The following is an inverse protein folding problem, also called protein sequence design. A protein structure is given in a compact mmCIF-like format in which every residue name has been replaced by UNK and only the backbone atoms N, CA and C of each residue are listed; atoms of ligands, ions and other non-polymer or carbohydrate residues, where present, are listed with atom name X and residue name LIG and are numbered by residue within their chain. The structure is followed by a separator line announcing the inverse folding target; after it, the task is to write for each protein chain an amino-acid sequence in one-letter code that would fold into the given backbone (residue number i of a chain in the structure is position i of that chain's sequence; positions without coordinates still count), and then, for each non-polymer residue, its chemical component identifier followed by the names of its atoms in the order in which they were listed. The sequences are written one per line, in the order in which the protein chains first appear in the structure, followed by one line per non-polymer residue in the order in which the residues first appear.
data_IF_414544880081
#
_entry.id   IF_414544880081
#
_cell.length_a   1.000
_cell.length_b   1.000
_cell.length_c   1.000
_cell.angle_alpha   90.00
_cell.angle_beta   90.00
_cell.angle_gamma   90.00
#
_symmetry.space_group_name_H-M   'P 1'
#
loop_
_entity.id
_entity.type
_entity.pdbx_description
1 polymer ?
#
# COMPACT_ATOMS: atom_id res chain seq x y z
N UNK A 1 -6.79 -12.53 25.91
CA UNK A 1 -7.96 -12.05 26.17
C UNK A 1 -7.65 -10.72 25.06
N UNK A 2 -7.90 -11.40 23.42
CA UNK A 2 -7.43 -9.95 22.60
C UNK A 2 -8.43 -8.95 22.83
N UNK A 3 -8.40 -8.01 23.18
CA UNK A 3 -9.23 -7.00 22.69
C UNK A 3 -9.73 -6.41 21.86
N UNK A 4 -10.97 -6.34 22.20
CA UNK A 4 -11.74 -6.03 20.43
C UNK A 4 -11.03 -4.53 20.27
N UNK A 5 -10.36 -3.84 19.16
CA UNK A 5 -9.70 -2.88 18.19
C UNK A 5 -10.88 -2.57 17.23
N UNK A 6 -10.89 -1.15 17.23
CA UNK A 6 -11.63 -0.74 15.74
C UNK A 6 -10.39 -1.11 14.37
N UNK A 7 -9.49 -1.43 14.80
CA UNK A 7 -8.04 -1.84 13.77
C UNK A 7 -8.61 -2.91 13.17
N UNK A 8 -8.63 -4.16 14.60
CA UNK A 8 -8.70 -5.71 13.92
C UNK A 8 -9.91 -5.45 13.55
N UNK A 9 -11.05 -4.85 14.19
CA UNK A 9 -12.28 -5.36 13.13
C UNK A 9 -12.47 -5.09 11.55
N UNK A 10 -11.36 -3.54 11.16
CA UNK A 10 -11.44 -3.50 9.89
C UNK A 10 -10.47 -4.54 9.28
N UNK A 11 -9.25 -5.48 10.01
CA UNK A 11 -8.45 -6.15 9.11
C UNK A 11 -9.22 -7.55 9.58
N UNK A 12 -9.97 -8.14 10.02
CA UNK A 12 -11.21 -9.34 9.92
C UNK A 12 -11.78 -8.99 8.55
N UNK A 13 -12.65 -7.74 8.03
CA UNK A 13 -13.84 -7.51 7.51
C UNK A 13 -12.90 -7.51 6.17
N UNK A 14 -11.53 -6.69 5.72
CA UNK A 14 -10.75 -6.67 4.74
C UNK A 14 -9.91 -8.36 4.64
N UNK A 15 -9.82 -9.08 5.50
CA UNK A 15 -9.81 -10.28 5.25
C UNK A 15 -11.07 -11.31 4.67
N UNK A 16 -12.30 -10.93 4.99
CA UNK A 16 -13.01 -11.59 4.46
C UNK A 16 -13.81 -11.33 2.97
N UNK A 17 -12.96 -10.01 2.78
CA UNK A 17 -13.48 -9.72 1.17
C UNK A 17 -12.45 -10.48 0.68
N UNK A 18 -11.03 -10.20 1.09
CA UNK A 18 -10.03 -10.87 0.38
C UNK A 18 -10.35 -12.27 -0.13
N UNK A 19 -10.78 -12.81 0.97
CA UNK A 19 -11.46 -14.48 0.85
C UNK A 19 -12.58 -14.69 -0.16
N UNK A 20 -13.20 -13.76 -0.11
CA UNK A 20 -14.34 -14.09 -0.82
C UNK A 20 -13.75 -13.87 -2.53
N UNK A 21 -13.01 -12.65 -2.61
CA UNK A 21 -12.75 -12.56 -4.18
C UNK A 21 -11.80 -13.36 -4.57
N UNK A 22 -10.53 -14.46 -3.72
CA UNK A 22 -10.06 -15.57 -4.15
C UNK A 22 -11.19 -16.67 -4.34
N UNK A 23 -11.84 -16.93 -3.41
CA UNK A 23 -13.44 -17.66 -4.00
C UNK A 23 -14.26 -17.39 -5.21
N UNK A 24 -14.50 -15.97 -5.26
CA UNK A 24 -15.02 -16.14 -6.76
C UNK A 24 -14.09 -16.36 -8.31
N UNK A 25 -12.63 -15.83 -7.87
CA UNK A 25 -12.03 -16.23 -9.51
C UNK A 25 -11.76 -17.77 -9.17
N UNK A 26 -12.39 -18.49 -8.42
CA UNK A 26 -12.08 -20.10 -8.72
C UNK A 26 -13.29 -20.87 -8.44
N UNK A 27 -14.85 -19.98 -8.66
CA UNK A 27 -15.83 -20.74 -8.39
C UNK A 27 -16.61 -20.70 -9.77
N UNK A 28 -17.21 -21.81 -10.09
CA UNK A 28 -17.80 -22.23 -11.28
C UNK A 28 -19.75 -21.34 -10.66
N UNK A 29 -20.05 -20.75 -12.09
CA UNK A 29 -21.47 -19.86 -11.97
C UNK A 29 -22.27 -19.72 -10.97
N UNK A 30 -22.83 -20.97 -10.86
CA UNK A 30 -23.99 -20.98 -9.65
C UNK A 30 -23.89 -20.44 -8.29
N UNK A 31 -22.47 -19.92 -7.87
CA UNK A 31 -22.08 -19.43 -6.75
C UNK A 31 -21.77 -18.34 -6.91
N UNK A 32 -21.56 -17.25 -7.97
CA UNK A 32 -21.19 -16.12 -7.83
C UNK A 32 -21.63 -15.22 -7.87
N UNK A 33 -22.89 -15.25 -8.14
CA UNK A 33 -23.94 -14.57 -7.42
C UNK A 33 -24.14 -13.91 -5.72
N UNK A 34 -23.93 -15.19 -5.13
CA UNK A 34 -23.88 -15.33 -3.41
C UNK A 34 -22.81 -14.47 -3.28
N UNK A 35 -21.54 -15.11 -3.75
CA UNK A 35 -20.06 -14.51 -3.07
C UNK A 35 -20.09 -13.28 -3.74
N UNK A 36 -20.69 -12.59 -4.85
CA UNK A 36 -20.36 -11.04 -4.90
C UNK A 36 -21.61 -10.42 -3.84
N UNK A 37 -22.79 -10.66 -3.73
CA UNK A 37 -23.71 -10.50 -2.68
C UNK A 37 -22.50 -10.42 -1.59
N UNK A 38 -22.46 -11.12 -0.97
CA UNK A 38 -21.58 -11.26 0.05
C UNK A 38 -20.20 -10.21 0.01
N UNK A 39 -19.53 -10.21 -0.76
CA UNK A 39 -18.19 -8.78 -0.86
C UNK A 39 -18.87 -7.79 -0.87
N UNK A 40 -20.40 -7.32 -1.78
CA UNK A 40 -20.52 -6.13 -1.55
C UNK A 40 -21.42 -5.80 -0.23
N UNK A 41 -21.70 -6.32 0.80
CA UNK A 41 -21.98 -6.56 1.97
C UNK A 41 -21.16 -6.01 2.87
N UNK A 42 -19.95 -6.40 2.51
CA UNK A 42 -18.82 -6.68 3.85
C UNK A 42 -18.21 -5.07 3.13
N UNK A 43 -17.90 -4.94 1.75
CA UNK A 43 -17.57 -3.51 1.28
C UNK A 43 -18.86 -2.28 1.94
N UNK A 44 -19.81 -2.93 2.15
CA UNK A 44 -21.09 -1.69 2.71
C UNK A 44 -20.45 -1.22 4.00
N UNK A 45 -20.50 -2.64 4.93
CA UNK A 45 -20.24 -2.72 6.64
C UNK A 45 -18.73 -1.72 6.64
N UNK A 46 -17.93 -2.12 5.99
CA UNK A 46 -16.60 -1.31 5.97
C UNK A 46 -16.77 0.34 5.76
N UNK A 47 -17.39 0.27 4.46
CA UNK A 47 -18.01 1.80 4.33
C UNK A 47 -18.10 2.54 5.61
N UNK A 48 -19.50 1.63 5.68
CA UNK A 48 -19.96 2.17 7.07
C UNK A 48 -19.56 2.08 8.43
N UNK A 49 -18.44 1.86 8.66
CA UNK A 49 -17.53 1.19 9.78
C UNK A 49 -16.68 2.39 10.00
N UNK A 50 -15.68 3.37 8.49
CA UNK A 50 -15.11 4.24 8.44
C UNK A 50 -16.22 5.73 8.40
N UNK A 51 -17.30 5.30 7.76
CA UNK A 51 -18.20 7.18 8.33
C UNK A 51 -18.35 7.45 9.95
N UNK A 52 -18.33 6.12 11.01
CA UNK A 52 -18.55 6.03 12.20
C UNK A 52 -17.00 6.36 13.22
N UNK A 53 -16.06 6.36 12.26
CA UNK A 53 -14.59 6.45 12.84
C UNK A 53 -13.78 7.34 12.43
N UNK A 54 -14.41 7.89 11.23
CA UNK A 54 -13.79 9.10 10.41
C UNK A 54 -12.77 9.89 11.56
N UNK A 55 -11.79 10.15 11.35
CA UNK A 55 -11.04 11.29 12.28
C UNK A 55 -11.14 12.39 11.22
N UNK A 56 -11.45 13.56 11.60
CA UNK A 56 -11.45 14.52 10.67
C UNK A 56 -10.03 15.47 10.74
N UNK A 57 -8.99 14.76 10.16
CA UNK A 57 -7.29 15.21 9.83
C UNK A 57 -7.77 16.29 8.73
N UNK A 58 -6.82 17.28 9.28
CA UNK A 58 -6.10 18.58 9.27
C UNK A 58 -5.44 18.62 8.13
N UNK A 59 -5.65 18.28 6.46
CA UNK A 59 -4.32 18.95 6.06
C UNK A 59 -4.15 19.95 5.31
N UNK A 60 -2.38 20.15 6.04
CA UNK A 60 -1.70 21.33 5.74
C UNK A 60 -2.13 22.17 4.38
N UNK A 61 -2.39 22.60 4.34
CA UNK A 61 -2.64 23.14 2.70
C UNK A 61 -1.23 24.24 2.09
N UNK A 62 -0.83 24.64 3.11
CA UNK A 62 0.63 25.24 2.92
C UNK A 62 2.03 24.81 2.96
N UNK A 63 2.36 23.24 2.45
CA UNK A 63 3.54 23.13 2.55
C UNK A 63 3.49 22.24 1.34
N UNK A 64 4.72 23.31 0.14
CA UNK A 64 4.82 22.70 -1.06
C UNK A 64 5.25 21.41 -0.62
N UNK A 65 4.35 20.22 -1.68
CA UNK A 65 5.63 19.23 -1.76
C UNK A 65 6.01 18.41 -3.26
N UNK A 66 7.20 19.92 -3.84
CA UNK A 66 7.39 19.71 -4.86
C UNK A 66 8.55 18.77 -5.56
N UNK A 67 9.21 18.21 -4.27
CA UNK A 67 10.19 17.32 -4.62
C UNK A 67 9.37 15.25 -4.45
N UNK A 68 8.59 16.13 -3.39
CA UNK A 68 7.51 14.63 -3.35
C UNK A 68 6.79 14.32 -4.71
N UNK A 69 6.05 15.30 -5.34
CA UNK A 69 5.65 15.45 -6.68
C UNK A 69 6.66 14.64 -7.94
N UNK A 70 8.27 15.17 -7.79
CA UNK A 70 8.64 14.25 -8.18
C UNK A 70 9.32 13.10 -8.21
N UNK A 71 8.59 12.30 -6.92
CA UNK A 71 8.53 11.05 -6.58
C UNK A 71 7.28 10.14 -7.80
N UNK A 72 6.35 11.24 -7.36
CA UNK A 72 5.00 10.52 -8.09
C UNK A 72 4.95 10.03 -9.86
N UNK A 73 5.87 11.62 -10.17
CA UNK A 73 5.76 11.86 -12.29
C UNK A 73 7.28 10.58 -12.19
N UNK A 74 8.20 10.27 -10.96
CA UNK A 74 9.17 9.29 -11.44
C UNK A 74 8.44 7.69 -11.46
N UNK A 75 7.28 7.53 -10.37
CA UNK A 75 6.90 6.32 -10.41
C UNK A 75 6.03 6.22 -11.53
N UNK A 76 5.22 6.90 -11.53
CA UNK A 76 4.05 6.77 -13.03
C UNK A 76 4.95 6.62 -14.20
N UNK A 77 5.96 7.24 -14.41
CA UNK A 77 7.25 7.24 -15.39
C UNK A 77 7.87 5.55 -15.36
N UNK A 78 7.99 5.00 -14.49
CA UNK A 78 7.86 3.93 -14.53
C UNK A 78 6.81 2.46 -14.12
N UNK A 79 5.62 3.14 -14.14
CA UNK A 79 4.18 2.13 -14.25
C UNK A 79 3.65 1.90 -13.35
N UNK A 80 3.98 3.26 -12.58
CA UNK A 80 2.84 3.34 -11.25
C UNK A 80 2.00 4.01 -11.78
N UNK A 81 0.81 3.05 -11.03
CA UNK A 81 -0.91 4.09 -11.11
C UNK A 81 -1.05 4.61 -9.62
N UNK A 82 -1.38 6.05 -9.87
CA UNK A 82 -1.53 6.36 -8.28
C UNK A 82 -3.31 7.24 -8.57
N UNK A 83 -4.38 7.25 -7.41
CA UNK A 83 -5.35 7.79 -7.66
C UNK A 83 -4.75 8.83 -6.32
N UNK A 84 -3.68 8.95 -5.63
CA UNK A 84 -3.36 10.10 -4.38
C UNK A 84 -2.48 11.12 -4.66
N UNK A 85 -2.25 12.13 -4.10
CA UNK A 85 -1.45 12.92 -4.27
C UNK A 85 -1.03 13.06 -2.79
N UNK A 86 0.39 13.07 -2.63
CA UNK A 86 1.20 13.71 -1.47
C UNK A 86 0.72 14.65 -0.82
N UNK A 87 0.47 15.00 0.86
CA UNK A 87 0.34 15.78 1.39
C UNK A 87 0.60 15.89 2.92
N UNK A 88 0.89 16.98 3.73
CA UNK A 88 1.14 17.03 4.97
C UNK A 88 -0.09 17.24 5.32
N UNK A 89 -0.15 15.94 6.19
CA UNK A 89 -1.21 15.64 7.66
C UNK A 89 -0.93 15.67 8.86
N UNK A 90 -2.01 16.55 9.52
CA UNK A 90 -1.55 17.37 11.24
C UNK A 90 -1.70 15.91 11.92
N UNK A 91 -0.68 15.74 12.27
CA UNK A 91 -0.22 14.35 13.74
C UNK A 91 -0.01 13.55 12.56
N UNK A 92 0.78 13.41 11.60
CA UNK A 92 1.38 12.14 10.68
C UNK A 92 2.19 12.32 9.61
N UNK A 93 2.61 13.97 9.97
CA UNK A 93 3.30 14.62 8.70
C UNK A 93 3.30 14.74 7.57
N UNK A 94 4.25 13.78 6.39
CA UNK A 94 3.45 13.66 5.26
C UNK A 94 2.90 12.25 4.86
N UNK A 95 1.81 12.26 4.35
CA UNK A 95 0.74 11.61 3.89
C UNK A 95 0.48 11.56 2.51
N UNK A 96 -0.61 10.95 2.40
CA UNK A 96 -1.58 11.08 1.02
C UNK A 96 -2.78 11.08 1.03
N UNK A 97 -3.42 11.45 0.13
CA UNK A 97 -5.34 12.09 0.01
C UNK A 97 -5.18 11.66 -1.23
N UNK A 98 -6.30 11.43 -1.16
CA UNK A 98 -7.51 11.01 -2.75
C UNK A 98 -7.17 12.09 -3.60
N UNK A 99 -7.10 11.93 -4.97
CA UNK A 99 -7.31 12.90 -6.06
C UNK A 99 -8.65 13.18 -6.68
N UNK A 100 -9.43 12.01 -6.09
CA UNK A 100 -10.99 12.39 -6.18
C UNK A 100 -11.59 11.61 -5.50
N UNK A 101 -12.73 11.45 -5.22
CA UNK A 101 -13.40 10.71 -4.22
C UNK A 101 -13.15 8.90 -4.62
N UNK A 102 -12.32 7.92 -3.88
CA UNK A 102 -12.87 6.94 -3.96
C UNK A 102 -13.49 5.96 -2.99
N UNK A 103 -14.00 4.63 -3.42
CA UNK A 103 -14.99 3.59 -2.31
C UNK A 103 -14.08 2.90 -1.99
N UNK A 104 -14.89 2.07 -0.74
CA UNK A 104 -13.86 1.08 -0.29
C UNK A 104 -13.73 -0.44 -1.59
N UNK A 105 -12.65 -0.66 -1.60
CA UNK A 105 -12.29 -1.58 -2.79
C UNK A 105 -11.83 -0.93 -4.07
N UNK A 106 -11.98 0.13 -4.07
CA UNK A 106 -11.12 1.07 -5.29
C UNK A 106 -9.35 1.01 -4.75
N UNK A 107 -8.85 0.63 -6.10
CA UNK A 107 -7.28 0.36 -6.14
C UNK A 107 -6.76 2.46 -5.91
N UNK A 108 -6.27 2.23 -4.69
CA UNK A 108 -5.78 3.40 -4.79
C UNK A 108 -4.32 3.99 -5.26
N UNK A 109 -3.75 2.83 -5.21
CA UNK A 109 -1.73 3.00 -5.85
C UNK A 109 -2.00 1.33 -5.89
N UNK A 110 -1.44 1.21 -7.41
CA UNK A 110 -0.65 0.13 -7.49
C UNK A 110 0.72 0.14 -7.92
N UNK A 111 1.78 -0.29 -7.92
CA UNK A 111 3.32 -0.42 -7.79
C UNK A 111 4.04 -2.34 -8.73
N UNK A 112 4.26 -1.54 -9.61
CA UNK A 112 5.33 -2.62 -9.98
C UNK A 112 5.85 -3.19 -9.89
N UNK A 113 6.15 -4.63 -9.82
CA UNK A 113 7.90 -5.32 -8.66
C UNK A 113 8.55 -4.77 -9.29
N UNK A 114 9.35 -4.55 -10.82
CA UNK A 114 10.47 -3.66 -11.06
C UNK A 114 11.14 -2.73 -10.48
N UNK A 115 10.26 -2.11 -9.48
CA UNK A 115 10.86 -0.58 -9.21
C UNK A 115 10.27 -0.54 -7.68
N UNK A 116 10.21 -1.65 -7.13
CA UNK A 116 10.25 -2.08 -5.17
C UNK A 116 11.86 -2.64 -5.45
N UNK A 117 12.56 -1.75 -4.34
CA UNK A 117 13.34 -2.45 -3.51
C UNK A 117 13.33 -3.13 -3.28
N UNK A 118 13.40 -4.41 -3.54
CA UNK A 118 13.46 -5.64 -3.17
C UNK A 118 14.79 -6.18 -3.11
N UNK A 119 15.18 -7.41 -2.49
CA UNK A 119 16.48 -8.24 -2.10
C UNK A 119 16.88 -8.68 -3.54
N UNK A 120 15.40 -9.23 -4.83
CA UNK A 120 15.93 -9.86 -5.98
C UNK A 120 16.64 -8.88 -6.79
N UNK A 121 16.40 -7.68 -6.27
CA UNK A 121 16.50 -6.58 -7.52
C UNK A 121 18.20 -6.35 -6.85
N UNK A 122 18.58 -6.65 -5.51
CA UNK A 122 20.02 -6.54 -4.89
C UNK A 122 20.95 -7.24 -5.81
N UNK A 123 20.36 -8.62 -6.02
CA UNK A 123 21.19 -9.73 -6.90
C UNK A 123 21.52 -9.65 -8.40
N UNK A 124 21.19 -8.65 -8.80
CA UNK A 124 21.60 -8.19 -10.17
C UNK A 124 22.50 -7.11 -10.21
N UNK A 125 22.50 -6.24 -8.87
CA UNK A 125 23.68 -5.36 -8.60
C UNK A 125 24.88 -5.61 -8.23
N UNK A 126 26.54 -4.72 -8.71
CA UNK A 126 27.60 -4.85 -8.06
C UNK A 126 28.03 -5.01 -6.56
N UNK A 127 27.12 -4.82 -5.91
CA UNK A 127 27.45 -4.35 -4.42
C UNK A 127 27.16 -5.73 -3.83
N UNK A 128 25.78 -6.58 -4.25
CA UNK A 128 25.07 -7.84 -3.60
C UNK A 128 26.46 -9.03 -4.09
N UNK A 129 27.25 -9.15 -4.96
CA UNK A 129 28.80 -9.72 -4.63
C UNK A 129 29.76 -9.38 -3.87
N UNK A 130 29.98 -8.14 -3.36
CA UNK A 130 30.86 -7.66 -2.34
C UNK A 130 30.45 -7.82 -1.09
N UNK A 131 28.85 -7.72 -0.62
CA UNK A 131 28.14 -7.59 0.51
C UNK A 131 27.92 -8.97 0.88
N UNK A 132 27.54 -10.06 0.08
CA UNK A 132 27.51 -11.35 0.47
C UNK A 132 28.99 -12.10 0.92
N UNK A 133 29.89 -11.50 1.01
CA UNK A 133 31.21 -12.00 0.91
C UNK A 133 31.48 -11.69 2.53
N UNK A 134 30.43 -10.79 3.36
CA UNK A 134 30.74 -10.61 4.48
C UNK A 134 29.66 -11.57 5.93
N UNK A 135 30.58 -12.61 6.08
CA UNK A 135 30.25 -13.60 6.93
C UNK A 135 28.77 -13.45 7.90
N UNK A 136 28.08 -14.06 7.91
CA UNK A 136 26.94 -13.42 9.02
C UNK A 136 26.02 -12.14 8.57
N UNK A 137 26.09 -11.56 7.11
CA UNK A 137 25.21 -10.47 7.15
C UNK A 137 23.68 -10.77 6.54
N UNK A 138 22.70 -10.20 6.98
CA UNK A 138 21.35 -10.79 6.42
C UNK A 138 20.89 -9.87 5.45
N UNK A 139 19.96 -10.24 4.85
CA UNK A 139 19.58 -9.64 3.82
C UNK A 139 18.77 -8.37 3.77
N UNK A 140 18.57 -7.99 4.60
CA UNK A 140 17.80 -6.59 5.04
C UNK A 140 18.88 -5.73 5.30
N UNK A 141 19.99 -6.09 6.00
CA UNK A 141 21.24 -5.47 6.25
C UNK A 141 21.92 -5.03 4.56
N UNK A 142 22.28 -6.34 3.95
CA UNK A 142 22.54 -5.73 2.62
C UNK A 142 21.44 -4.68 1.77
N UNK A 143 20.25 -4.60 2.03
CA UNK A 143 19.45 -3.98 1.35
C UNK A 143 19.83 -2.25 2.06
N UNK A 144 19.45 -2.18 3.40
CA UNK A 144 20.28 -1.03 4.16
C UNK A 144 21.33 -0.57 3.15
N UNK A 145 22.77 -1.22 3.48
CA UNK A 145 23.78 -0.64 2.60
C UNK A 145 23.83 -0.40 1.46
N UNK A 146 23.11 -1.26 0.26
CA UNK A 146 22.65 -0.76 -1.04
C UNK A 146 21.71 0.38 -0.91
N UNK A 147 21.04 0.65 0.10
CA UNK A 147 19.99 1.91 -0.20
C UNK A 147 21.14 3.11 0.24
N UNK A 148 21.91 2.92 1.38
CA UNK A 148 22.77 4.24 1.17
C UNK A 148 23.64 4.27 0.56
N UNK A 149 23.68 3.31 -0.43
CA UNK A 149 24.90 3.73 -1.71
C UNK A 149 24.22 4.74 -2.24
N UNK A 150 23.31 4.00 -2.68
CA UNK A 150 21.84 5.05 -3.85
C UNK A 150 21.39 6.13 -3.33
N UNK A 151 21.68 7.06 -2.41
CA UNK A 151 21.27 7.78 -1.64
C UNK A 151 22.47 8.65 -2.09
N UNK A 152 23.62 8.57 -2.49
CA UNK A 152 24.82 9.36 -2.69
C UNK A 152 24.74 9.70 -4.36
N UNK A 153 24.69 9.04 -4.93
CA UNK A 153 24.71 8.99 -6.55
C UNK A 153 23.80 10.18 -7.31
#
# INVERSE_FOLDING_TARGET
MESYSPRNELEALNSIVWLTDVSLSTCTHLHTNILQGLCLTILDLISDFGDKNGVKEVVKKNHSCDQEECLIESGESNGAMTQLKIAYIEGADQGAIARKDLKVGDVALEIPVSIIISEELLHETDMYGVLKEIDGISSETILLLWSMKEKYK
#
